data_IF_093888450211
#
_entry.id   IF_093888450211
#
_cell.length_a   1.000
_cell.length_b   1.000
_cell.length_c   1.000
_cell.angle_alpha   90.00
_cell.angle_beta   90.00
_cell.angle_gamma   90.00
#
_symmetry.space_group_name_H-M   'P 1'
#
loop_
_entity.id
_entity.type
_entity.pdbx_description
1 polymer ?
#
# COMPACT_ATOMS: atom_id res chain seq x y z
N UNK A 1 -9.20 20.06 5.62
CA UNK A 1 -8.48 20.39 4.02
C UNK A 1 -8.85 19.40 3.02
N UNK A 2 -9.86 19.91 2.11
CA UNK A 2 -10.44 19.24 1.42
C UNK A 2 -9.59 20.08 0.13
N UNK A 3 -9.35 19.18 -0.74
CA UNK A 3 -8.51 20.20 -1.89
C UNK A 3 -7.21 20.91 -1.81
N UNK A 4 -6.88 21.06 -0.73
CA UNK A 4 -5.65 21.71 -0.60
C UNK A 4 -4.38 21.79 -0.67
N UNK A 5 -3.09 22.32 -1.31
CA UNK A 5 -2.22 21.97 -2.05
C UNK A 5 -1.14 22.37 -0.68
N UNK A 6 -0.77 21.33 -0.50
CA UNK A 6 0.01 20.72 0.36
C UNK A 6 1.78 20.33 0.03
N UNK A 7 1.85 20.23 -1.57
CA UNK A 7 3.29 19.75 -2.23
C UNK A 7 3.93 20.86 -1.51
N UNK A 8 5.04 19.86 -1.56
CA UNK A 8 6.28 19.78 -0.87
C UNK A 8 6.49 20.62 0.93
N UNK A 9 5.21 20.74 1.61
CA UNK A 9 5.38 21.13 3.03
C UNK A 9 6.02 19.82 3.68
N UNK A 10 6.50 20.15 5.00
CA UNK A 10 7.43 19.43 5.50
C UNK A 10 6.00 19.74 7.14
N UNK A 11 5.61 18.03 7.02
CA UNK A 11 4.33 17.68 7.69
C UNK A 11 4.86 16.56 9.13
N UNK A 12 6.25 15.80 8.48
CA UNK A 12 6.73 15.48 9.86
C UNK A 12 6.55 15.31 10.93
N UNK A 13 6.17 13.94 11.84
CA UNK A 13 5.87 14.30 12.93
C UNK A 13 4.16 15.31 14.06
N UNK A 14 3.36 15.10 12.59
CA UNK A 14 2.39 15.73 12.93
C UNK A 14 1.44 14.94 13.41
N UNK A 15 0.01 15.69 14.00
CA UNK A 15 -0.48 14.79 14.69
C UNK A 15 -1.96 15.29 13.99
N UNK A 16 -2.54 14.48 13.09
CA UNK A 16 -3.76 15.32 12.36
C UNK A 16 -4.91 14.03 12.61
N UNK A 17 -5.05 13.15 13.64
CA UNK A 17 -6.36 12.38 13.84
C UNK A 17 -7.79 12.87 13.18
N UNK A 18 -8.38 12.05 12.69
CA UNK A 18 -9.66 12.34 12.54
C UNK A 18 -9.65 13.52 11.49
N UNK A 19 -8.70 13.93 10.66
CA UNK A 19 -9.24 14.87 10.10
C UNK A 19 -9.14 14.89 7.97
N UNK A 20 -9.51 15.55 7.34
CA UNK A 20 -9.80 15.61 6.50
C UNK A 20 -8.49 16.11 5.46
N UNK A 21 -8.18 15.41 4.20
CA UNK A 21 -7.49 15.37 3.67
C UNK A 21 -7.96 14.67 1.99
N UNK A 22 -9.03 15.10 1.96
CA UNK A 22 -10.26 14.57 0.78
C UNK A 22 -9.31 15.21 -0.22
N UNK A 23 -9.05 15.12 -1.31
CA UNK A 23 -8.21 15.20 -2.74
C UNK A 23 -7.35 16.28 -2.49
N UNK A 24 -6.84 15.99 -1.14
CA UNK A 24 -5.54 17.04 -0.89
C UNK A 24 -4.44 16.75 -1.78
N UNK A 25 -3.09 17.85 -2.10
CA UNK A 25 -2.25 17.55 -3.13
C UNK A 25 -0.89 17.78 -1.92
N UNK A 26 -0.68 16.36 -1.56
CA UNK A 26 0.87 15.78 -1.07
C UNK A 26 1.60 15.73 -1.62
N UNK A 27 2.40 15.88 -2.98
CA UNK A 27 3.71 15.80 -3.86
C UNK A 27 4.82 16.22 -3.58
N UNK A 28 5.66 15.07 -2.98
CA UNK A 28 6.83 15.42 -2.76
C UNK A 28 6.89 16.39 -1.03
N UNK A 29 5.71 15.97 -0.20
CA UNK A 29 5.72 16.49 0.78
C UNK A 29 5.94 15.33 1.61
N UNK A 30 7.14 16.14 3.22
CA UNK A 30 7.76 15.17 4.31
C UNK A 30 6.34 14.98 5.09
N UNK A 31 6.60 13.41 5.50
CA UNK A 31 5.54 13.13 6.24
C UNK A 31 5.80 11.80 7.35
N UNK A 32 7.12 12.35 7.45
CA UNK A 32 7.78 11.27 8.37
C UNK A 32 7.32 11.33 9.54
N UNK A 33 6.75 9.76 10.14
CA UNK A 33 6.34 9.79 11.13
C UNK A 33 5.16 10.57 11.59
N UNK A 34 4.59 11.06 10.62
CA UNK A 34 2.91 11.64 10.63
C UNK A 34 2.12 10.36 11.37
N UNK A 35 0.63 10.85 12.17
CA UNK A 35 -0.03 10.49 12.18
C UNK A 35 -1.48 10.77 11.90
N UNK A 36 -1.71 10.16 10.95
CA UNK A 36 -3.19 10.39 10.02
C UNK A 36 -4.16 9.53 11.10
N UNK A 37 -4.25 8.65 11.78
CA UNK A 37 -5.08 8.00 12.59
C UNK A 37 -6.65 8.57 12.08
N UNK A 38 -7.21 7.65 11.30
CA UNK A 38 -8.84 7.61 11.35
C UNK A 38 -9.33 8.54 10.31
N UNK A 39 -7.73 9.64 10.01
CA UNK A 39 -8.69 10.55 8.70
C UNK A 39 -9.06 9.68 7.28
N UNK A 40 -9.75 10.96 6.56
CA UNK A 40 -10.24 10.51 5.30
C UNK A 40 -8.62 11.44 4.57
N UNK A 41 -8.28 10.22 3.72
CA UNK A 41 -7.26 11.18 2.36
C UNK A 41 -7.60 10.28 1.09
N UNK A 42 -9.19 10.01 0.50
CA UNK A 42 -9.48 9.68 -0.06
C UNK A 42 -9.21 10.85 -1.45
N UNK A 43 -8.71 10.10 -2.27
CA UNK A 43 -8.29 10.94 -3.70
C UNK A 43 -7.25 11.82 -3.31
N UNK A 44 -6.15 11.51 -2.51
CA UNK A 44 -5.30 12.55 -1.89
C UNK A 44 -4.09 11.86 -2.71
N UNK A 45 -3.39 13.00 -3.43
CA UNK A 45 -2.12 12.70 -4.42
C UNK A 45 -0.61 12.90 -2.97
N UNK A 46 -0.19 11.53 -2.92
CA UNK A 46 1.39 11.49 -2.59
C UNK A 46 2.26 11.21 -2.87
N UNK A 47 1.79 11.53 -4.63
CA UNK A 47 3.49 11.42 -5.45
C UNK A 47 4.64 11.79 -4.92
N UNK A 48 5.29 10.60 -4.93
CA UNK A 48 6.76 11.42 -4.30
C UNK A 48 7.22 11.72 -3.06
N UNK A 49 5.61 11.73 -2.16
CA UNK A 49 5.86 11.87 -0.60
C UNK A 49 6.86 10.97 0.26
N UNK A 50 6.84 11.56 1.34
CA UNK A 50 7.74 10.77 2.14
C UNK A 50 7.26 10.30 3.52
N UNK A 51 6.72 8.94 3.71
CA UNK A 51 5.72 8.83 4.92
C UNK A 51 6.27 7.54 5.35
N UNK A 52 7.42 7.64 5.63
CA UNK A 52 8.57 6.61 6.09
C UNK A 52 8.09 6.75 7.62
N UNK A 53 7.38 5.73 8.35
CA UNK A 53 7.29 5.18 9.69
C UNK A 53 6.10 6.24 9.57
N UNK A 54 5.04 6.60 8.99
CA UNK A 54 3.89 7.15 8.96
C UNK A 54 2.98 6.48 9.58
N UNK A 55 2.20 6.43 11.02
CA UNK A 55 0.80 5.94 11.31
C UNK A 55 -0.67 5.88 10.55
N UNK A 56 -0.84 5.03 9.02
CA UNK A 56 -1.79 5.61 8.58
C UNK A 56 -3.10 4.59 9.56
N UNK A 57 -3.00 4.31 10.16
CA UNK A 57 -4.38 3.35 10.97
C UNK A 57 -5.43 3.45 10.74
N UNK A 58 -6.15 2.75 10.19
CA UNK A 58 -7.52 2.89 9.99
C UNK A 58 -7.70 4.34 9.31
N UNK A 59 -7.14 5.09 8.25
CA UNK A 59 -7.42 6.32 7.11
C UNK A 59 -7.90 5.38 6.08
N UNK A 60 -9.10 6.36 5.51
CA UNK A 60 -9.53 6.32 3.89
C UNK A 60 -8.15 6.34 2.95
N UNK A 61 -8.01 5.40 2.47
CA UNK A 61 -7.30 6.06 1.53
C UNK A 61 -7.39 5.66 0.27
N UNK A 62 -8.85 5.47 -0.20
CA UNK A 62 -9.74 5.15 -1.10
C UNK A 62 -8.88 6.01 -2.23
N UNK A 63 -9.30 5.59 -3.59
CA UNK A 63 -8.77 6.17 -4.97
C UNK A 63 -7.56 7.10 -4.90
N UNK A 64 -6.51 6.73 -3.65
CA UNK A 64 -4.93 8.26 -3.11
C UNK A 64 -4.32 7.25 -4.21
N UNK A 65 -3.04 8.32 -4.38
CA UNK A 65 -1.74 8.12 -5.35
C UNK A 65 -0.98 8.10 -4.35
N UNK A 66 -0.12 7.03 -4.87
CA UNK A 66 1.35 7.22 -3.83
C UNK A 66 2.78 6.71 -4.61
N UNK A 67 2.18 7.20 -6.07
CA UNK A 67 3.43 6.89 -7.22
C UNK A 67 5.05 7.71 -6.96
N UNK A 68 5.62 6.28 -6.78
CA UNK A 68 7.08 6.83 -6.28
C UNK A 68 7.22 7.29 -4.74
N UNK A 69 6.22 7.26 -3.82
CA UNK A 69 6.18 7.55 -2.44
C UNK A 69 7.19 6.50 -1.67
N UNK A 70 7.68 6.84 -0.79
CA UNK A 70 8.48 6.09 0.52
C UNK A 70 7.40 5.76 1.36
N UNK A 71 6.79 4.65 1.97
CA UNK A 71 5.87 4.24 2.95
C UNK A 71 6.78 3.37 4.18
N UNK A 72 8.32 2.94 3.71
CA UNK A 72 9.00 2.30 4.71
C UNK A 72 8.80 2.18 5.95
N UNK A 73 8.75 1.22 6.82
CA UNK A 73 8.41 0.81 8.24
C UNK A 73 6.76 1.98 8.25
N UNK A 74 5.86 2.25 7.52
CA UNK A 74 4.77 2.64 7.85
C UNK A 74 3.58 1.79 8.36
N UNK A 75 2.41 2.37 8.78
CA UNK A 75 1.72 1.22 9.71
C UNK A 75 0.06 1.44 8.92
N UNK A 76 -0.16 0.66 8.06
CA UNK A 76 -2.02 0.79 7.21
C UNK A 76 -2.67 -0.36 8.08
N UNK A 77 -2.80 -0.22 9.36
CA UNK A 77 -3.43 -1.37 10.10
C UNK A 77 -4.61 -0.94 9.81
N UNK A 78 -5.61 -1.82 9.16
CA UNK A 78 -6.72 -1.84 9.21
C UNK A 78 -7.48 -0.61 8.24
N UNK A 79 -6.42 0.11 7.17
CA UNK A 79 -6.41 1.01 6.31
C UNK A 79 -7.62 0.67 5.12
N UNK A 80 -8.37 1.54 4.40
CA UNK A 80 -9.25 1.20 3.07
C UNK A 80 -8.22 1.58 1.77
N UNK A 81 -8.00 0.73 0.60
CA UNK A 81 -7.10 1.10 -0.25
C UNK A 81 -7.70 0.82 -1.23
N UNK A 82 -8.93 0.89 -1.67
CA UNK A 82 -9.59 0.56 -3.27
C UNK A 82 -8.65 1.51 -3.70
N UNK A 83 -8.54 0.82 -5.25
CA UNK A 83 -8.66 1.76 -6.17
C UNK A 83 -6.92 2.56 -6.20
N UNK A 84 -6.12 2.31 -4.91
CA UNK A 84 -5.10 3.09 -4.87
C UNK A 84 -4.10 2.93 -6.16
N UNK A 85 -3.32 3.39 -6.69
CA UNK A 85 -2.11 3.66 -7.44
C UNK A 85 -0.71 3.91 -6.76
N UNK A 86 -0.05 2.40 -5.86
CA UNK A 86 1.16 2.73 -5.60
C UNK A 86 2.34 2.79 -6.29
N UNK A 87 2.42 2.26 -7.49
CA UNK A 87 3.48 1.80 -8.79
C UNK A 87 4.86 2.59 -8.32
N UNK A 88 5.77 2.00 -8.19
CA UNK A 88 7.32 2.38 -8.24
C UNK A 88 7.19 3.09 -7.06
N UNK A 89 6.06 2.53 -5.67
CA UNK A 89 6.46 3.27 -4.06
C UNK A 89 7.43 2.21 -3.91
N UNK A 90 7.99 2.75 -2.37
CA UNK A 90 8.85 1.63 -1.52
C UNK A 90 7.83 1.78 -0.50
N UNK A 91 7.69 0.45 -0.14
CA UNK A 91 6.60 -0.11 0.81
C UNK A 91 7.40 -1.35 1.98
N UNK A 92 9.17 -0.83 2.11
CA UNK A 92 9.45 -1.82 2.68
C UNK A 92 9.51 -2.07 4.42
N UNK A 93 9.59 -3.00 4.44
CA UNK A 93 8.65 -3.70 6.32
C UNK A 93 7.65 -2.20 6.80
N UNK A 94 6.78 -2.08 5.69
CA UNK A 94 5.31 -1.63 5.92
C UNK A 94 4.70 -2.92 6.91
N UNK A 95 3.48 -2.49 7.66
CA UNK A 95 2.87 -3.21 7.89
C UNK A 95 1.34 -3.54 7.40
N UNK A 96 0.95 -3.65 6.81
CA UNK A 96 -0.65 -4.04 6.09
C UNK A 96 -1.16 -4.93 7.17
N UNK A 97 -2.42 -4.76 8.08
CA UNK A 97 -3.01 -5.52 8.71
C UNK A 97 -4.18 -5.56 8.95
N UNK A 98 -5.00 -6.23 8.20
CA UNK A 98 -6.66 -6.24 8.38
C UNK A 98 -6.89 -4.84 7.44
N UNK A 99 -5.91 -4.64 6.28
CA UNK A 99 -6.02 -3.60 5.26
C UNK A 99 -7.09 -4.12 4.49
N UNK A 100 -7.57 -3.36 3.52
CA UNK A 100 -8.71 -3.58 2.12
C UNK A 100 -8.00 -3.14 1.08
N UNK A 101 -6.78 -4.36 0.55
CA UNK A 101 -6.00 -3.83 -0.65
C UNK A 101 -7.03 -4.67 -1.97
N UNK A 102 -7.96 -3.71 -2.53
CA UNK A 102 -8.25 -4.05 -3.69
C UNK A 102 -7.98 -3.25 -5.03
N UNK A 103 -7.93 -3.83 -5.94
CA UNK A 103 -7.95 -2.72 -7.31
C UNK A 103 -6.53 -1.84 -6.91
N UNK A 104 -5.81 -1.92 -6.33
CA UNK A 104 -4.17 -1.67 -5.22
C UNK A 104 -3.08 -1.91 -6.99
N UNK A 105 -2.59 -0.54 -7.56
CA UNK A 105 -1.63 -0.82 -8.30
C UNK A 105 -0.35 -1.07 -7.51
N UNK A 106 0.73 -1.92 -7.41
CA UNK A 106 1.92 -2.04 -6.83
C UNK A 106 2.99 -2.65 -8.21
N UNK A 107 2.77 -2.14 -9.25
CA UNK A 107 3.76 -2.19 -10.56
C UNK A 107 4.78 -1.39 -9.75
N UNK A 108 6.26 -2.42 -10.60
CA UNK A 108 7.37 -1.69 -10.03
C UNK A 108 7.54 -1.19 -8.55
N UNK A 109 6.74 -1.56 -7.46
CA UNK A 109 7.07 -1.33 -6.00
C UNK A 109 7.73 -2.34 -5.55
N UNK A 110 8.42 -1.65 -4.54
CA UNK A 110 9.38 -2.77 -3.18
C UNK A 110 8.68 -2.89 -2.30
N UNK A 111 7.70 -3.86 -2.13
CA UNK A 111 7.33 -4.58 -0.94
C UNK A 111 8.12 -5.76 0.00
N UNK A 112 9.45 -5.13 -0.10
CA UNK A 112 10.24 -6.26 0.53
C UNK A 112 10.54 -5.77 1.95
N UNK A 113 10.54 -7.24 2.82
CA UNK A 113 10.11 -7.54 4.38
C UNK A 113 8.67 -6.50 4.61
N UNK A 114 8.06 -6.10 3.80
CA UNK A 114 6.38 -5.87 4.33
C UNK A 114 5.57 -7.52 4.68
N UNK A 115 4.96 -7.15 5.79
CA UNK A 115 4.25 -7.83 6.82
C UNK A 115 2.64 -7.87 6.26
N UNK A 116 1.94 -8.46 5.35
CA UNK A 116 0.92 -8.63 5.60
C UNK A 116 -0.10 -9.65 6.29
N UNK A 117 -0.86 -9.32 6.93
CA UNK A 117 -1.82 -10.15 7.45
C UNK A 117 -3.32 -9.90 7.71
N UNK A 118 -4.39 -11.12 7.20
CA UNK A 118 -5.65 -10.96 6.94
C UNK A 118 -6.14 -9.89 6.19
N UNK A 119 -5.56 -9.53 5.30
CA UNK A 119 -5.57 -8.52 4.16
C UNK A 119 -6.62 -9.57 2.90
N UNK A 120 -7.49 -8.37 2.67
CA UNK A 120 -8.28 -8.50 1.09
C UNK A 120 -6.42 -8.31 0.56
N UNK A 121 -5.94 -9.05 -1.09
CA UNK A 121 -4.72 -8.78 -1.35
C UNK A 121 -5.04 -9.14 -3.23
N UNK A 122 -6.36 -8.02 -3.31
CA UNK A 122 -6.64 -8.23 -5.15
C UNK A 122 -6.35 -7.19 -5.76
N UNK A 123 -4.54 -6.93 -6.08
CA UNK A 123 -3.91 -6.11 -6.68
C UNK A 123 -3.31 -6.71 -7.47
N UNK A 124 -2.78 -5.44 -8.25
CA UNK A 124 -1.61 -5.76 -9.92
C UNK A 124 -0.36 -5.32 -9.38
N UNK A 125 0.35 -6.52 -9.73
CA UNK A 125 1.57 -6.61 -9.82
C UNK A 125 2.45 -6.50 -11.40
N UNK A 126 3.89 -6.35 -11.39
CA UNK A 126 4.72 -6.78 -12.60
C UNK A 126 5.88 -7.63 -12.75
N UNK A 127 6.92 -8.04 -13.52
CA UNK A 127 7.62 -8.55 -13.20
C UNK A 127 8.91 -7.81 -12.04
N UNK A 128 8.57 -6.63 -12.25
CA UNK A 128 9.82 -5.40 -11.40
C UNK A 128 8.91 -5.73 -9.46
N UNK A 129 8.15 -5.61 -9.49
CA UNK A 129 7.19 -5.83 -7.98
C UNK A 129 8.39 -6.60 -7.64
N UNK A 130 8.91 -6.05 -6.08
CA UNK A 130 10.00 -6.50 -5.09
C UNK A 130 8.78 -7.41 -4.06
N UNK A 131 9.06 -8.51 -3.59
CA UNK A 131 8.44 -9.31 -2.48
C UNK A 131 9.75 -10.18 -1.50
N UNK A 132 10.49 -9.90 -1.51
CA UNK A 132 11.64 -10.32 -1.18
C UNK A 132 11.79 -10.27 0.67
N UNK A 133 11.23 -11.20 1.26
CA UNK A 133 11.04 -11.21 2.43
C UNK A 133 9.80 -11.10 3.26
N UNK A 134 8.75 -10.34 2.35
CA UNK A 134 7.66 -10.64 2.75
C UNK A 134 6.72 -11.56 3.10
N UNK A 135 6.23 -10.99 4.04
CA UNK A 135 5.47 -12.50 5.09
C UNK A 135 4.19 -12.39 5.45
N UNK A 136 3.57 -13.43 5.92
CA UNK A 136 2.36 -13.53 7.14
C UNK A 136 1.16 -14.25 5.88
N UNK A 137 0.47 -13.65 5.75
CA UNK A 137 -1.28 -13.81 5.43
C UNK A 137 -2.36 -13.26 4.26
N UNK A 138 -2.63 -13.90 3.40
CA UNK A 138 -3.59 -13.03 2.71
C UNK A 138 -4.34 -13.60 2.03
N UNK A 139 -5.46 -13.00 1.33
CA UNK A 139 -6.65 -13.31 0.62
C UNK A 139 -6.52 -13.00 -1.02
N UNK A 140 -5.72 -13.69 -1.90
CA UNK A 140 -5.74 -13.26 -3.56
C UNK A 140 -6.90 -12.94 -3.96
N UNK A 141 -7.13 -12.83 -5.50
CA UNK A 141 -5.83 -13.26 -6.18
C UNK A 141 -5.11 -12.24 -6.44
N UNK A 142 -3.92 -12.09 -7.21
CA UNK A 142 -3.17 -11.26 -7.65
C UNK A 142 -3.16 -10.95 -9.19
N UNK A 143 -3.29 -9.96 -9.82
CA UNK A 143 -3.26 -10.03 -11.61
C UNK A 143 -1.75 -9.56 -11.76
N UNK A 144 -0.86 -10.19 -12.64
CA UNK A 144 0.28 -10.13 -12.81
C UNK A 144 0.05 -9.46 -14.11
N UNK A 145 1.07 -8.32 -14.36
CA UNK A 145 1.35 -7.83 -15.93
C UNK A 145 2.51 -8.22 -16.07
N UNK A 146 3.03 -9.08 -17.45
CA UNK A 146 4.26 -9.37 -17.65
C UNK A 146 4.48 -9.42 -19.04
N UNK A 147 6.08 -9.34 -19.60
CA UNK A 147 6.04 -8.99 -20.94
C UNK A 147 5.39 -10.15 -21.81
N UNK A 148 4.42 -11.17 -21.68
CA UNK A 148 3.65 -12.05 -22.21
C UNK A 148 2.13 -11.92 -22.20
N UNK A 149 2.40 -10.83 -21.58
CA UNK A 149 0.32 -10.48 -21.04
C UNK A 149 0.34 -10.68 -19.66
N UNK A 150 -0.80 -10.37 -19.36
CA UNK A 150 -1.72 -10.39 -18.17
C UNK A 150 -2.22 -11.72 -17.73
N UNK A 151 -2.26 -12.04 -16.70
CA UNK A 151 -2.39 -12.84 -15.87
C UNK A 151 -2.94 -12.64 -14.17
N UNK A 152 -3.98 -13.57 -13.90
CA UNK A 152 -4.67 -13.96 -12.27
C UNK A 152 -3.80 -15.18 -11.95
N UNK A 153 -3.31 -14.88 -10.51
CA UNK A 153 -2.70 -16.26 -9.74
C UNK A 153 -3.35 -15.93 -8.35
N UNK A 154 -3.93 -17.18 -8.22
CA UNK A 154 -4.60 -17.27 -6.83
C UNK A 154 -4.16 -18.60 -6.31
N UNK A 155 -4.78 -18.56 -5.19
CA UNK A 155 -4.71 -20.23 -4.35
C UNK A 155 -3.56 -20.26 -3.80
N UNK A 156 -3.05 -21.46 -4.18
CA UNK A 156 -1.62 -22.33 -4.13
C UNK A 156 -0.76 -22.10 -4.92
N UNK A 157 -1.09 -21.56 -5.83
CA UNK A 157 0.10 -21.04 -7.08
C UNK A 157 0.24 -19.69 -7.15
N UNK A 158 -0.53 -18.76 -6.09
CA UNK A 158 0.20 -17.71 -5.37
C UNK A 158 0.87 -17.84 -4.33
N UNK A 159 0.75 -18.50 -3.81
CA UNK A 159 1.55 -18.93 -1.97
C UNK A 159 3.09 -19.33 -3.07
N UNK A 160 2.71 -20.38 -4.27
CA UNK A 160 4.09 -20.47 -4.14
C UNK A 160 5.07 -19.69 -5.22
N UNK A 161 3.84 -18.79 -6.22
CA UNK A 161 4.87 -17.73 -6.69
C UNK A 161 5.57 -16.59 -5.83
N UNK A 162 5.26 -16.82 -4.92
CA UNK A 162 5.10 -15.73 -4.30
C UNK A 162 6.41 -16.16 -3.29
N UNK A 163 6.99 -17.52 -2.95
CA UNK A 163 7.82 -17.90 -2.57
C UNK A 163 8.61 -18.13 -3.02
N UNK A 164 8.59 -18.07 -4.79
CA UNK A 164 9.54 -18.00 -5.63
C UNK A 164 10.62 -17.03 -5.82
N UNK A 165 9.82 -16.04 -5.46
CA UNK A 165 10.06 -14.81 -5.39
C UNK A 165 10.72 -13.90 -4.12
N UNK A 166 10.89 -15.11 -2.96
CA UNK A 166 11.53 -14.99 -1.89
C UNK A 166 10.45 -14.40 -0.55
N UNK A 167 9.48 -14.43 -0.79
CA UNK A 167 8.56 -13.94 0.37
C UNK A 167 8.23 -15.31 0.91
N UNK A 168 8.02 -15.10 2.29
CA UNK A 168 7.19 -16.29 3.00
C UNK A 168 5.60 -15.77 3.40
N UNK A 169 5.05 -15.96 2.49
CA UNK A 169 3.41 -15.53 2.63
C UNK A 169 2.55 -16.88 2.13
N UNK A 170 1.50 -16.92 3.18
CA UNK A 170 0.48 -18.14 3.20
C UNK A 170 -0.60 -17.61 2.62
N UNK A 171 -1.32 -18.20 1.60
CA UNK A 171 -2.30 -17.38 0.93
C UNK A 171 -3.47 -18.57 1.44
N UNK A 172 -4.47 -17.90 1.82
CA UNK A 172 -5.49 -18.42 2.60
C UNK A 172 -6.91 -18.30 1.78
N UNK A 173 -7.40 -19.49 1.77
CA UNK A 173 -8.82 -19.97 1.03
C UNK A 173 -9.97 -18.74 1.50
N UNK A 174 -10.58 -18.04 1.14
CA UNK A 174 -11.70 -17.48 1.36
C UNK A 174 -12.54 -18.19 2.09
N UNK A 175 -13.39 -18.05 3.37
CA UNK A 175 -14.54 -18.29 4.00
C UNK A 175 -15.32 -18.49 2.54
N UNK A 176 -16.30 -19.58 1.88
CA UNK A 176 -17.80 -19.12 1.37
C UNK A 176 -18.31 -18.22 2.27
#
# INVERSE_FOLDING_TARGET
>A
MIGLDLSGADLSGGVFHESWFTDAKLVGARLVGVDLYRSDAEGADFSGADLTRASLVRVNLDDAVFRGAVLDGAELVKASLYGVDASAASLRGTRLMGASLIDVNFCGSDLSEAVVQENTFRVTVDEETDFTGMSGTVFGPVHMIGRDGEKEIGGADLERWLRERGGDVRVLEGRK
#
